data_IF_231789895824
#
_entry.id   IF_231789895824
#
_cell.length_a   1.000
_cell.length_b   1.000
_cell.length_c   1.000
_cell.angle_alpha   90.00
_cell.angle_beta   90.00
_cell.angle_gamma   90.00
#
_symmetry.space_group_name_H-M   'P 1'
#
loop_
_entity.id
_entity.type
_entity.pdbx_description
1 polymer ?
#
# COMPACT_ATOMS: atom_id res chain seq x y z
N UNK A 1 19.57 -5.11 -0.34
CA UNK A 1 19.42 -5.85 -1.51
C UNK A 1 18.31 -6.16 -2.58
N UNK A 2 19.05 -6.53 -3.38
CA UNK A 2 18.59 -6.33 -4.40
C UNK A 2 17.64 -7.74 -4.45
N UNK A 3 17.43 -8.00 -5.85
CA UNK A 3 16.81 -9.14 -6.36
C UNK A 3 18.08 -9.98 -7.28
N UNK A 4 19.87 -9.99 -7.08
CA UNK A 4 20.44 -9.70 -7.79
C UNK A 4 20.29 -11.11 -8.82
N UNK A 5 20.01 -12.01 -8.25
CA UNK A 5 19.82 -13.11 -8.69
C UNK A 5 18.80 -13.38 -10.30
N UNK A 6 18.06 -12.33 -9.18
CA UNK A 6 16.67 -12.72 -10.63
C UNK A 6 16.97 -12.15 -11.66
N UNK A 7 16.91 -13.04 -13.37
CA UNK A 7 17.86 -12.34 -14.09
C UNK A 7 16.28 -12.32 -15.00
N UNK A 8 14.94 -12.41 -14.16
CA UNK A 8 13.89 -11.53 -15.30
C UNK A 8 13.14 -10.53 -13.81
N UNK A 9 12.85 -9.79 -14.48
CA UNK A 9 11.86 -8.89 -13.90
C UNK A 9 10.41 -9.18 -14.48
N UNK A 10 10.17 -9.36 -12.96
CA UNK A 10 8.41 -9.95 -12.78
C UNK A 10 7.46 -8.70 -12.61
N UNK A 11 6.87 -7.79 -13.25
CA UNK A 11 6.90 -6.70 -12.70
C UNK A 11 5.15 -7.13 -11.88
N UNK A 12 4.46 -7.99 -12.06
CA UNK A 12 3.85 -8.98 -11.34
C UNK A 12 4.21 -8.63 -9.46
N UNK A 13 5.41 -9.23 -9.85
CA UNK A 13 6.24 -8.92 -8.46
C UNK A 13 6.27 -8.07 -7.75
N UNK A 14 6.45 -6.89 -8.35
CA UNK A 14 6.34 -5.67 -8.29
C UNK A 14 5.36 -5.02 -7.59
N UNK A 15 4.13 -5.20 -8.23
CA UNK A 15 3.06 -4.96 -8.28
C UNK A 15 2.35 -5.54 -6.75
N UNK A 16 2.13 -6.55 -6.75
CA UNK A 16 2.69 -7.18 -5.63
C UNK A 16 2.90 -6.93 -4.30
N UNK A 17 4.18 -6.30 -3.93
CA UNK A 17 5.03 -5.44 -3.56
C UNK A 17 4.63 -4.43 -2.94
N UNK A 18 3.94 -3.47 -4.09
CA UNK A 18 3.59 -2.33 -4.29
C UNK A 18 2.36 -2.19 -3.11
N UNK A 19 1.17 -2.78 -3.73
CA UNK A 19 0.35 -3.55 -2.77
C UNK A 19 0.45 -4.22 -1.23
N UNK A 20 1.43 -4.58 -0.94
CA UNK A 20 1.79 -4.56 0.43
C UNK A 20 1.97 -3.58 1.36
N UNK A 21 2.44 -2.87 0.71
CA UNK A 21 3.21 -1.91 1.07
C UNK A 21 2.30 -0.80 1.28
N UNK A 22 1.49 -0.42 0.26
CA UNK A 22 0.06 0.82 0.61
C UNK A 22 -0.52 -0.12 1.78
N UNK A 23 -1.11 -1.71 1.97
CA UNK A 23 -1.90 -2.15 3.14
C UNK A 23 -0.95 -1.79 4.30
N UNK A 24 0.42 -2.30 4.91
CA UNK A 24 1.16 -2.19 5.38
C UNK A 24 1.28 -0.94 6.02
N UNK A 25 1.16 0.44 5.24
CA UNK A 25 1.02 1.66 5.64
C UNK A 25 -0.06 2.22 6.43
N UNK A 26 -1.39 1.48 6.15
CA UNK A 26 -2.82 1.63 6.85
C UNK A 26 -2.43 1.35 8.29
N UNK A 27 -2.14 0.38 8.49
CA UNK A 27 -1.66 -0.04 9.74
C UNK A 27 -1.06 0.42 10.42
N UNK A 28 0.04 1.38 9.71
CA UNK A 28 0.97 2.23 10.66
C UNK A 28 0.21 3.44 10.94
N UNK A 29 -0.29 4.22 9.83
CA UNK A 29 -1.29 4.78 9.99
C UNK A 29 -2.45 4.97 11.42
N UNK A 30 -2.83 3.94 11.33
CA UNK A 30 -3.65 3.51 12.60
C UNK A 30 -3.13 4.00 14.14
N UNK A 31 -1.61 3.39 14.34
CA UNK A 31 -1.41 3.48 15.30
C UNK A 31 -0.46 5.49 15.36
N UNK A 32 -0.22 6.33 14.23
CA UNK A 32 0.36 7.40 14.11
C UNK A 32 -1.14 8.84 14.24
N UNK A 33 -2.31 7.60 14.09
CA UNK A 33 -3.66 8.32 14.58
C UNK A 33 -4.20 8.10 16.30
N UNK A 34 -3.77 7.43 16.48
CA UNK A 34 -4.30 6.89 18.17
C UNK A 34 -3.55 7.70 18.55
N UNK A 35 -1.80 8.04 18.34
CA UNK A 35 -0.54 9.05 18.97
C UNK A 35 -1.40 10.25 18.93
N UNK A 36 -1.50 10.73 17.83
CA UNK A 36 -1.88 12.11 17.31
C UNK A 36 -3.18 12.60 18.23
N UNK A 37 -4.39 11.83 18.41
CA UNK A 37 -5.61 11.60 19.35
C UNK A 37 -5.47 12.07 20.40
N UNK A 38 -4.53 11.01 20.81
CA UNK A 38 -4.42 11.09 22.49
C UNK A 38 -3.36 12.30 23.11
N UNK A 39 -2.83 12.92 21.99
CA UNK A 39 -2.26 14.32 22.28
C UNK A 39 -3.32 15.60 22.17
N UNK A 40 -4.33 14.93 21.63
CA UNK A 40 -5.13 16.18 21.38
C UNK A 40 -4.57 16.92 20.04
N UNK A 41 -4.02 16.64 19.07
CA UNK A 41 -3.57 16.97 17.97
C UNK A 41 -4.65 16.50 16.79
N UNK A 42 -5.54 16.92 16.93
CA UNK A 42 -6.93 16.75 15.93
C UNK A 42 -5.95 17.26 14.72
N UNK A 43 -5.16 18.39 14.17
CA UNK A 43 -4.64 18.24 12.76
C UNK A 43 -4.13 17.54 12.26
N UNK A 44 -2.89 17.21 13.05
CA UNK A 44 -2.15 16.26 12.68
C UNK A 44 -2.99 14.65 12.38
N UNK A 45 -3.92 14.38 13.48
CA UNK A 45 -4.51 12.95 13.05
C UNK A 45 -5.38 13.32 11.68
N UNK A 46 -5.72 14.07 11.47
CA UNK A 46 -6.62 14.34 10.25
C UNK A 46 -5.64 14.12 9.07
N UNK A 47 -4.30 14.92 9.06
CA UNK A 47 -4.05 14.63 8.14
C UNK A 47 -3.14 12.84 7.81
N UNK A 48 -3.08 12.14 9.08
CA UNK A 48 -2.72 10.97 8.88
C UNK A 48 -3.88 10.12 8.19
N UNK A 49 -5.09 10.33 8.46
CA UNK A 49 -5.98 9.84 7.95
C UNK A 49 -6.28 10.29 6.64
N UNK A 50 -5.55 11.62 5.95
CA UNK A 50 -5.44 11.67 4.37
C UNK A 50 -4.81 10.64 3.82
N UNK A 51 -3.61 10.08 4.30
CA UNK A 51 -2.24 9.35 3.96
C UNK A 51 -3.21 7.62 4.27
N UNK A 52 -3.59 7.40 4.87
CA UNK A 52 -4.74 6.38 5.40
C UNK A 52 -5.33 5.65 4.20
N UNK A 53 -6.48 6.90 3.88
CA UNK A 53 -7.30 6.63 2.79
C UNK A 53 -6.66 6.67 1.44
N UNK A 54 -5.76 7.39 1.25
CA UNK A 54 -4.87 7.10 -0.05
C UNK A 54 -4.06 6.31 -0.27
N UNK A 55 -3.61 5.54 0.82
CA UNK A 55 -3.27 3.99 0.83
C UNK A 55 -3.66 3.19 0.68
N UNK A 56 -5.20 3.16 0.73
CA UNK A 56 -7.01 2.35 1.06
C UNK A 56 -6.80 2.22 -0.69
N UNK A 57 -7.03 3.18 -0.73
CA UNK A 57 -6.76 3.35 -2.74
C UNK A 57 -5.92 2.78 -3.74
N UNK A 58 -4.98 3.16 -3.18
CA UNK A 58 -3.81 2.62 -3.56
C UNK A 58 -3.91 1.06 -3.64
N UNK A 59 -4.36 0.77 -2.59
CA UNK A 59 -4.10 -0.95 -2.57
C UNK A 59 -5.60 -1.45 -3.46
N UNK A 60 -6.38 -0.87 -3.36
CA UNK A 60 -7.44 -1.69 -4.10
C UNK A 60 -7.36 -1.20 -5.61
N UNK A 61 -7.02 -0.58 -5.90
CA UNK A 61 -6.81 -0.11 -7.54
C UNK A 61 -5.17 -1.17 -7.84
N UNK A 62 -4.55 -1.38 -7.03
CA UNK A 62 -3.36 -2.00 -7.17
C UNK A 62 -4.26 -3.70 -7.45
N UNK A 63 -5.40 -3.99 -6.33
CA UNK A 63 -5.24 -5.11 -6.27
C UNK A 63 -6.37 -5.55 -7.89
N UNK A 64 -7.25 -4.43 -8.26
CA UNK A 64 -7.67 -4.41 -9.48
C UNK A 64 -6.94 -5.21 -10.58
N UNK A 65 -5.90 -3.70 -10.85
CA UNK A 65 -4.77 -4.15 -11.80
C UNK A 65 -4.27 -5.70 -11.50
N UNK A 66 -3.92 -6.21 -10.34
CA UNK A 66 -3.57 -7.57 -10.17
C UNK A 66 -3.75 -8.33 -11.06
N UNK A 67 -5.42 -8.58 -10.32
CA UNK A 67 -5.94 -9.35 -11.40
C UNK A 67 -6.53 -9.40 -12.66
N UNK A 68 -6.21 -8.10 -13.43
CA UNK A 68 -6.65 -7.94 -14.33
C UNK A 68 -5.43 -8.78 -15.11
N UNK A 69 -4.01 -8.01 -14.70
CA UNK A 69 -2.73 -9.07 -15.70
C UNK A 69 -2.97 -9.93 -15.57
N UNK A 70 -3.10 -10.68 -14.26
CA UNK A 70 -3.14 -12.02 -14.57
C UNK A 70 -4.06 -13.22 -15.44
N UNK A 71 -5.27 -12.41 -15.23
CA UNK A 71 -5.79 -13.02 -16.11
C UNK A 71 -5.65 -12.67 -17.81
N UNK A 72 -4.99 -12.15 -17.78
CA UNK A 72 -4.53 -11.47 -19.42
C UNK A 72 -3.58 -12.41 -19.94
N UNK A 73 -2.37 -12.66 -19.00
CA UNK A 73 -1.41 -13.48 -19.10
C UNK A 73 -1.29 -14.98 -18.93
N UNK A 74 -2.75 -15.25 -18.54
CA UNK A 74 -3.03 -16.70 -18.78
C UNK A 74 -4.34 -16.99 -19.28
N UNK A 75 -4.52 -15.76 -20.11
CA UNK A 75 -5.65 -16.07 -21.39
C UNK A 75 -4.96 -15.87 -22.55
#
# INVERSE_FOLDING_TARGET
MTHPASPVKDKNYDLIHAIQMSLEHIWQMETYIADAESRGDNELATWFRKIQENNRKAGEQGKQMLISRLQRENG
#
